data_IF_663724567639
#
_entry.id   IF_663724567639
#
_cell.length_a   1.000
_cell.length_b   1.000
_cell.length_c   1.000
_cell.angle_alpha   90.00
_cell.angle_beta   90.00
_cell.angle_gamma   90.00
#
_symmetry.space_group_name_H-M   'P 1'
#
loop_
_entity.id
_entity.type
_entity.pdbx_description
1 polymer ?
#
# COMPACT_ATOMS: atom_id res chain seq x y z
N UNK A 1 -21.80 9.07 -18.41
CA UNK A 1 -22.05 8.84 -19.76
C UNK A 1 -21.52 7.45 -20.51
N UNK A 2 -20.41 6.96 -19.99
CA UNK A 2 -20.16 5.64 -20.13
C UNK A 2 -20.99 4.40 -20.66
N UNK A 3 -22.15 4.66 -19.27
CA UNK A 3 -23.22 3.43 -19.80
C UNK A 3 -24.29 4.37 -20.45
N UNK A 4 -23.91 5.14 -20.91
CA UNK A 4 -25.33 5.77 -21.81
C UNK A 4 -26.39 6.04 -21.17
N UNK A 5 -25.66 6.55 -19.96
CA UNK A 5 -26.93 7.22 -18.13
C UNK A 5 -26.65 8.23 -18.63
N UNK A 6 -27.44 9.44 -18.25
CA UNK A 6 -27.87 10.84 -17.92
C UNK A 6 -27.59 10.64 -16.24
N UNK A 7 -26.78 11.64 -15.60
CA UNK A 7 -26.93 11.45 -14.03
C UNK A 7 -28.07 11.85 -14.17
N UNK A 8 -28.75 11.12 -12.61
CA UNK A 8 -30.15 11.42 -11.94
C UNK A 8 -30.01 12.68 -10.97
N UNK A 9 -28.55 13.19 -10.93
CA UNK A 9 -28.66 14.40 -9.89
C UNK A 9 -28.75 15.75 -10.38
N UNK A 10 -29.53 16.47 -8.92
CA UNK A 10 -30.07 17.69 -9.82
C UNK A 10 -29.43 19.03 -10.59
N UNK A 11 -28.52 18.68 -10.95
CA UNK A 11 -27.38 19.61 -11.96
C UNK A 11 -27.11 18.78 -12.84
N UNK A 12 -27.64 17.30 -13.24
CA UNK A 12 -27.87 16.52 -14.11
C UNK A 12 -25.97 16.24 -14.95
N UNK A 13 -25.08 16.54 -13.68
CA UNK A 13 -23.65 16.63 -13.84
C UNK A 13 -23.40 15.27 -13.38
N UNK A 14 -22.04 14.63 -12.85
CA UNK A 14 -20.97 14.52 -12.68
C UNK A 14 -20.56 14.91 -11.67
N UNK A 15 -20.63 14.79 -10.13
CA UNK A 15 -20.18 15.95 -8.92
C UNK A 15 -18.85 15.10 -8.70
N UNK A 16 -18.97 15.29 -7.28
CA UNK A 16 -17.98 14.65 -6.29
C UNK A 16 -18.05 13.20 -6.21
N UNK A 17 -16.52 12.66 -6.16
CA UNK A 17 -16.48 11.31 -6.47
C UNK A 17 -17.10 10.03 -5.46
N UNK A 18 -17.70 8.89 -5.94
CA UNK A 18 -18.63 8.32 -5.23
C UNK A 18 -17.58 7.37 -4.36
N UNK A 19 -18.27 6.74 -3.11
CA UNK A 19 -17.53 6.01 -2.58
C UNK A 19 -16.85 4.52 -3.51
N UNK A 20 -17.28 4.03 -4.67
CA UNK A 20 -17.31 3.39 -5.39
C UNK A 20 -15.64 3.96 -6.26
N UNK A 21 -15.41 5.26 -6.42
CA UNK A 21 -14.57 5.67 -7.62
C UNK A 21 -13.59 5.96 -6.82
N UNK A 22 -14.03 6.24 -5.24
CA UNK A 22 -12.77 6.42 -4.22
C UNK A 22 -12.16 5.21 -3.89
N UNK A 23 -12.51 4.44 -3.66
CA UNK A 23 -11.75 2.90 -3.65
C UNK A 23 -11.52 2.47 -4.70
N UNK A 24 -11.74 2.27 -6.07
CA UNK A 24 -10.99 1.94 -6.97
C UNK A 24 -10.18 2.88 -7.34
N UNK A 25 -10.11 3.94 -7.22
CA UNK A 25 -8.58 5.54 -7.38
C UNK A 25 -7.77 4.36 -5.52
N UNK A 26 -8.02 4.03 -4.90
CA UNK A 26 -7.13 3.12 -3.89
C UNK A 26 -6.75 2.13 -4.08
N UNK A 27 -7.26 1.36 -4.88
CA UNK A 27 -6.60 0.22 -5.87
C UNK A 27 -6.03 0.61 -6.50
N UNK A 28 -5.90 1.74 -7.73
CA UNK A 28 -4.98 2.03 -8.57
C UNK A 28 -3.70 2.44 -7.48
N UNK A 29 -3.95 3.13 -6.42
CA UNK A 29 -2.76 4.21 -5.85
C UNK A 29 -1.98 2.81 -4.99
N UNK A 30 -2.98 1.85 -4.60
CA UNK A 30 -1.39 0.73 -3.83
C UNK A 30 -1.07 0.36 -5.04
N UNK A 31 -1.58 -0.07 -6.08
CA UNK A 31 -1.02 -1.30 -7.18
C UNK A 31 0.40 -0.47 -7.91
N UNK A 32 0.47 1.20 -7.98
CA UNK A 32 1.18 1.64 -8.53
C UNK A 32 2.50 2.29 -7.59
N UNK A 33 1.79 2.80 -6.45
CA UNK A 33 2.89 3.35 -5.32
C UNK A 33 3.94 2.56 -4.72
N UNK A 34 4.07 1.63 -4.74
CA UNK A 34 5.60 1.22 -4.67
C UNK A 34 6.51 0.68 -5.43
N UNK A 35 5.89 1.04 -6.88
CA UNK A 35 6.84 0.97 -7.91
C UNK A 35 7.38 1.99 -8.73
N UNK A 36 7.44 3.07 -7.74
CA UNK A 36 7.77 4.34 -8.18
C UNK A 36 9.50 3.97 -7.77
N UNK A 37 10.48 4.86 -8.82
CA UNK A 37 11.76 4.62 -8.13
C UNK A 37 11.86 5.50 -6.64
N UNK A 38 12.95 4.58 -5.87
CA UNK A 38 13.53 5.55 -4.71
C UNK A 38 14.03 7.27 -4.13
N UNK A 39 13.10 7.70 -3.29
CA UNK A 39 13.83 9.08 -3.79
C UNK A 39 13.09 9.94 -4.58
N UNK A 40 11.87 9.87 -5.36
CA UNK A 40 11.13 10.16 -6.28
C UNK A 40 10.95 10.86 -5.61
N UNK A 41 10.20 12.18 -5.44
CA UNK A 41 9.92 12.85 -4.18
C UNK A 41 8.48 14.22 -5.28
N UNK A 42 8.82 14.12 -6.50
CA UNK A 42 8.15 14.85 -7.27
C UNK A 42 6.70 14.91 -7.27
N UNK A 43 6.28 15.76 -7.38
CA UNK A 43 4.31 15.37 -7.05
C UNK A 43 3.89 14.82 -8.96
N UNK A 44 3.57 13.90 -8.54
CA UNK A 44 2.86 12.92 -9.92
C UNK A 44 1.21 12.81 -9.69
N UNK A 45 0.26 13.34 -10.46
CA UNK A 45 -1.37 13.23 -10.40
C UNK A 45 -1.78 12.55 -11.33
N UNK A 46 -2.35 11.18 -11.15
CA UNK A 46 -2.38 10.03 -12.16
C UNK A 46 -3.98 10.27 -12.10
N UNK A 47 -4.54 10.40 -13.29
CA UNK A 47 -6.23 10.67 -13.61
C UNK A 47 -6.61 9.81 -14.37
N UNK A 48 -7.58 8.87 -13.66
CA UNK A 48 -8.45 7.81 -14.59
C UNK A 48 -10.05 8.10 -15.00
N UNK A 49 -10.20 7.61 -15.94
CA UNK A 49 -11.47 8.89 -16.98
C UNK A 49 -12.27 7.34 -17.35
N UNK A 50 -13.26 7.54 -17.14
CA UNK A 50 -14.41 5.92 -17.56
C UNK A 50 -15.29 6.63 -18.97
N UNK A 51 -14.64 6.53 -20.14
CA UNK A 51 -15.38 6.74 -21.42
C UNK A 51 -16.59 5.86 -21.82
N UNK A 52 -16.05 4.82 -21.54
CA UNK A 52 -16.92 4.02 -22.30
C UNK A 52 -17.00 2.43 -21.17
N UNK A 53 -18.12 1.92 -20.59
CA UNK A 53 -18.55 0.73 -19.83
C UNK A 53 -19.78 -0.46 -20.74
N UNK A 54 -19.13 -1.30 -20.70
CA UNK A 54 -20.16 -2.10 -21.27
C UNK A 54 -20.40 -3.50 -19.96
N UNK A 55 -20.25 -2.98 -18.41
CA UNK A 55 -21.32 -3.75 -17.29
C UNK A 55 -20.34 -4.51 -16.85
N UNK A 56 -19.27 -5.60 -17.81
CA UNK A 56 -18.87 -6.83 -17.51
C UNK A 56 -17.21 -6.87 -16.66
N UNK A 57 -16.45 -5.47 -17.60
CA UNK A 57 -15.09 -6.18 -16.58
C UNK A 57 -14.78 -4.31 -15.57
N UNK A 58 -14.44 -4.84 -13.98
CA UNK A 58 -14.32 -4.20 -13.24
C UNK A 58 -13.19 -2.96 -13.85
N UNK A 59 -13.73 -1.66 -13.85
CA UNK A 59 -12.95 -0.84 -14.32
C UNK A 59 -11.86 -0.26 -13.62
N UNK A 60 -11.60 -0.56 -12.57
CA UNK A 60 -10.34 -0.50 -11.42
C UNK A 60 -9.24 -1.19 -12.12
N UNK A 61 -9.59 -2.38 -12.57
CA UNK A 61 -8.39 -3.56 -13.42
C UNK A 61 -7.91 -2.47 -14.75
N UNK A 62 -8.97 -1.98 -15.29
CA UNK A 62 -8.25 -0.80 -16.88
C UNK A 62 -7.89 0.05 -16.47
N UNK A 63 -8.27 0.49 -15.07
CA UNK A 63 -7.53 1.62 -14.49
C UNK A 63 -5.97 1.28 -13.50
N UNK A 64 -5.83 0.27 -13.05
CA UNK A 64 -4.41 -0.30 -12.90
C UNK A 64 -3.47 0.19 -14.56
N UNK A 65 -3.91 -0.84 -15.35
CA UNK A 65 -3.21 -1.18 -16.86
C UNK A 65 -3.01 0.21 -16.85
N UNK A 66 -4.12 1.23 -17.47
CA UNK A 66 -3.76 2.23 -17.66
C UNK A 66 -2.56 3.10 -17.21
N UNK A 67 -2.73 2.99 -16.22
CA UNK A 67 -2.00 4.07 -15.35
C UNK A 67 -0.72 3.43 -15.43
N UNK A 68 -0.46 2.22 -15.12
CA UNK A 68 1.07 1.33 -15.43
C UNK A 68 1.31 2.06 -16.89
N UNK A 69 0.77 1.89 -17.91
CA UNK A 69 1.32 1.96 -19.13
C UNK A 69 1.33 3.36 -19.52
N UNK A 70 0.37 4.11 -18.77
CA UNK A 70 0.98 5.78 -18.88
C UNK A 70 1.81 6.09 -18.21
N UNK A 71 2.23 5.44 -17.13
CA UNK A 71 3.72 6.18 -16.03
C UNK A 71 4.58 5.49 -17.41
N UNK A 72 4.73 3.94 -17.96
CA UNK A 72 5.44 3.94 -17.99
C UNK A 72 6.17 4.50 -19.58
N UNK A 73 5.38 4.80 -20.02
CA UNK A 73 5.93 5.46 -21.58
C UNK A 73 6.00 7.13 -20.72
N UNK A 74 6.01 7.33 -19.82
CA UNK A 74 6.13 9.20 -19.58
C UNK A 74 7.78 9.43 -18.96
N UNK A 75 8.48 9.88 -18.76
CA UNK A 75 9.58 10.47 -18.09
C UNK A 75 9.32 10.36 -16.89
N UNK A 76 8.18 9.54 -16.28
CA UNK A 76 8.31 9.64 -14.52
C UNK A 76 9.54 8.32 -14.84
N UNK A 77 10.67 7.94 -13.43
CA UNK A 77 11.13 7.13 -13.43
C UNK A 77 10.17 5.67 -12.64
N UNK A 78 9.47 5.11 -13.49
CA UNK A 78 8.53 4.14 -13.36
C UNK A 78 8.93 3.24 -14.64
N UNK A 79 9.68 2.09 -13.91
CA UNK A 79 10.10 1.09 -14.86
C UNK A 79 9.70 -0.27 -15.24
N UNK A 80 8.96 -0.41 -14.08
CA UNK A 80 8.86 -2.33 -14.29
C UNK A 80 6.85 -1.98 -14.25
N UNK A 81 6.23 -2.37 -15.51
CA UNK A 81 5.46 -2.47 -15.54
C UNK A 81 4.51 -3.51 -14.53
N UNK A 82 3.07 -2.92 -14.23
CA UNK A 82 2.41 -4.28 -13.62
C UNK A 82 0.56 -4.17 -14.39
N UNK A 83 0.36 -4.92 -14.33
CA UNK A 83 -1.01 -5.80 -14.48
C UNK A 83 -2.10 -6.00 -13.41
N UNK A 84 -3.12 -6.02 -13.91
CA UNK A 84 -4.52 -6.78 -12.87
C UNK A 84 -5.26 -7.09 -13.85
N UNK A 85 -5.44 -8.67 -12.82
CA UNK A 85 -6.65 -9.55 -13.07
C UNK A 85 -7.77 -9.28 -11.95
N UNK A 86 -8.83 -9.40 -12.52
CA UNK A 86 -10.09 -10.06 -11.83
C UNK A 86 -10.46 -11.50 -11.56
N UNK A 87 -10.54 -12.24 -10.48
CA UNK A 87 -10.55 -13.39 -10.68
C UNK A 87 -11.27 -13.97 -9.40
N UNK A 88 -12.50 -15.05 -9.98
CA UNK A 88 -13.07 -15.44 -8.98
C UNK A 88 -13.23 -17.41 -8.99
N UNK A 89 -14.01 -17.85 -8.06
CA UNK A 89 -13.62 -19.55 -8.14
C UNK A 89 -15.19 -20.22 -7.80
N UNK A 90 -14.95 -20.87 -9.00
CA UNK A 90 -16.08 -22.23 -9.12
C UNK A 90 -15.27 -23.48 -8.88
N UNK A 91 -15.21 -24.37 -9.68
CA UNK A 91 -14.51 -25.54 -9.83
C UNK A 91 -13.19 -25.08 -9.85
N UNK A 92 -12.51 -24.13 -10.50
CA UNK A 92 -11.44 -23.70 -9.85
C UNK A 92 -11.56 -22.39 -10.09
N UNK A 93 -10.33 -21.19 -10.14
CA UNK A 93 -10.35 -20.21 -10.94
C UNK A 93 -10.82 -19.69 -11.90
N UNK A 94 -11.21 -18.60 -12.33
CA UNK A 94 -11.70 -18.23 -13.77
C UNK A 94 -11.12 -16.84 -13.15
N UNK A 95 -11.38 -16.01 -14.84
CA UNK A 95 -11.54 -14.54 -15.18
C UNK A 95 -12.87 -13.73 -14.74
N UNK A 96 -12.56 -12.69 -14.16
CA UNK A 96 -13.71 -11.88 -13.49
C UNK A 96 -14.48 -12.53 -11.95
N UNK A 97 -14.84 -11.84 -11.54
CA UNK A 97 -15.73 -11.90 -10.13
C UNK A 97 -16.79 -13.21 -10.40
N UNK A 98 -17.06 -13.88 -9.10
CA UNK A 98 -18.25 -14.37 -8.98
C UNK A 98 -19.03 -14.22 -7.28
N UNK A 99 -19.54 -15.01 -7.30
CA UNK A 99 -20.31 -15.16 -5.91
C UNK A 99 -19.53 -15.87 -4.55
N UNK A 100 -18.65 -16.54 -5.16
CA UNK A 100 -17.75 -17.24 -3.69
C UNK A 100 -16.47 -16.59 -3.64
N UNK A 101 -16.13 -15.51 -4.80
CA UNK A 101 -14.76 -14.86 -4.68
C UNK A 101 -15.11 -14.07 -5.37
N UNK A 102 -14.45 -12.40 -5.13
CA UNK A 102 -13.94 -11.73 -5.97
C UNK A 102 -12.54 -11.03 -5.58
N UNK A 103 -11.64 -11.08 -6.81
CA UNK A 103 -10.24 -11.28 -6.18
C UNK A 103 -9.78 -10.19 -7.15
N UNK A 104 -9.41 -8.96 -6.96
CA UNK A 104 -8.42 -8.29 -7.62
C UNK A 104 -6.56 -8.46 -7.26
N UNK A 105 -6.06 -8.90 -8.22
CA UNK A 105 -4.71 -9.56 -7.97
C UNK A 105 -3.92 -8.34 -8.77
N UNK A 106 -2.40 -7.45 -8.04
CA UNK A 106 -2.30 -6.71 -9.28
C UNK A 106 -0.84 -7.18 -8.70
N UNK A 107 0.03 -6.99 -10.48
CA UNK A 107 1.65 -7.80 -10.12
C UNK A 107 2.50 -7.13 -11.48
N UNK A 108 3.82 -7.34 -11.12
CA UNK A 108 4.99 -7.26 -12.03
C UNK A 108 5.70 -8.62 -12.50
N UNK A 109 5.99 -8.85 -13.51
CA UNK A 109 6.44 -10.04 -13.53
C UNK A 109 6.92 -11.33 -13.03
N UNK A 110 7.51 -10.63 -11.57
CA UNK A 110 8.60 -11.57 -11.06
C UNK A 110 7.59 -11.67 -9.75
N UNK A 111 6.89 -10.56 -9.14
CA UNK A 111 6.10 -10.11 -7.95
C UNK A 111 4.66 -9.70 -8.21
N UNK A 112 3.79 -9.98 -6.91
CA UNK A 112 2.59 -9.81 -6.75
C UNK A 112 2.78 -8.35 -5.91
N UNK A 113 1.64 -7.31 -6.18
CA UNK A 113 2.20 -5.80 -5.63
C UNK A 113 1.34 -5.61 -5.12
N UNK A 114 -0.45 -6.03 -4.85
CA UNK A 114 -1.26 -5.64 -4.28
C UNK A 114 -2.76 -6.72 -4.12
N UNK A 115 -3.27 -7.49 -3.78
CA UNK A 115 -4.24 -8.01 -3.35
C UNK A 115 -5.35 -7.26 -2.95
N UNK A 116 -6.90 -7.36 -3.25
CA UNK A 116 -7.61 -7.14 -2.63
C UNK A 116 -9.10 -7.75 -3.41
N UNK A 117 -9.82 -8.33 -2.03
CA UNK A 117 -10.37 -9.80 -2.05
C UNK A 117 -11.92 -10.28 -1.04
N UNK A 118 -12.74 -10.21 -1.74
CA UNK A 118 -14.00 -10.42 -1.26
C UNK A 118 -14.49 -12.07 -1.50
N UNK A 119 -14.44 -12.53 -0.46
CA UNK A 119 -14.74 -14.14 -0.27
C UNK A 119 -15.74 -15.07 0.62
N UNK A 120 -16.67 -15.92 0.17
CA UNK A 120 -17.17 -16.67 1.08
C UNK A 120 -17.18 -17.72 1.51
N UNK A 121 -16.17 -17.64 2.88
CA UNK A 121 -15.86 -18.97 3.18
C UNK A 121 -15.03 -20.10 2.35
N UNK A 122 -14.22 -19.49 1.47
CA UNK A 122 -13.21 -20.48 0.47
C UNK A 122 -11.92 -20.60 1.73
N UNK A 123 -11.33 -21.61 1.15
CA UNK A 123 -10.14 -22.03 1.92
C UNK A 123 -8.99 -20.94 1.51
N UNK A 124 -7.55 -21.30 2.61
CA UNK A 124 -6.55 -20.68 2.08
C UNK A 124 -6.11 -20.97 0.41
N UNK A 125 -5.88 -22.44 0.61
CA UNK A 125 -5.36 -23.07 -0.29
C UNK A 125 -5.96 -22.55 -1.75
N UNK A 126 -7.61 -22.67 -1.94
CA UNK A 126 -8.37 -22.18 -2.69
C UNK A 126 -8.21 -20.36 -3.23
N UNK A 127 -7.76 -19.74 -2.60
CA UNK A 127 -6.92 -18.21 -2.60
C UNK A 127 -5.71 -18.14 -3.01
N UNK A 128 -4.95 -19.13 -2.63
CA UNK A 128 -3.29 -19.20 -3.18
C UNK A 128 -3.49 -19.70 -4.84
N UNK A 129 -4.33 -20.59 -5.03
CA UNK A 129 -4.61 -20.93 -6.18
C UNK A 129 -5.00 -19.74 -7.08
N UNK A 130 -5.98 -19.20 -6.75
CA UNK A 130 -6.75 -17.66 -7.47
C UNK A 130 -5.66 -17.15 -7.91
N UNK A 131 -4.57 -16.61 -6.96
CA UNK A 131 -3.57 -15.58 -7.04
C UNK A 131 -2.74 -15.81 -7.90
N UNK A 132 -2.15 -17.22 -7.90
CA UNK A 132 -1.14 -17.30 -9.09
C UNK A 132 -1.58 -17.75 -10.50
N UNK A 133 -3.28 -18.23 -10.43
CA UNK A 133 -3.80 -18.09 -11.82
C UNK A 133 -3.99 -16.74 -12.29
N UNK A 134 -4.32 -15.34 -11.32
CA UNK A 134 -4.12 -14.01 -11.91
C UNK A 134 -2.94 -13.70 -12.17
N UNK A 135 -1.70 -14.13 -11.75
CA UNK A 135 -0.55 -13.91 -11.58
C UNK A 135 0.39 -14.53 -13.37
N UNK A 136 -0.36 -15.75 -13.48
CA UNK A 136 -0.11 -16.52 -14.91
C UNK A 136 -0.98 -15.56 -16.16
N UNK A 137 -2.08 -15.26 -15.99
CA UNK A 137 -2.87 -14.60 -16.73
C UNK A 137 -2.30 -13.05 -17.35
N UNK A 138 -1.90 -12.08 -16.38
CA UNK A 138 -1.09 -10.98 -16.25
C UNK A 138 -0.08 -11.49 -17.07
N UNK A 139 0.73 -12.02 -17.14
CA UNK A 139 1.78 -11.80 -17.96
C UNK A 139 1.82 -11.50 -19.86
N UNK A 140 0.69 -11.94 -19.57
CA UNK A 140 0.72 -11.14 -22.02
C UNK A 140 0.12 -9.97 -21.74
N UNK A 141 -0.45 -8.81 -20.78
CA UNK A 141 -0.75 -7.52 -20.83
C UNK A 141 0.64 -6.73 -20.09
N UNK A 142 1.67 -7.56 -19.23
CA UNK A 142 3.36 -6.98 -19.06
C UNK A 142 3.76 -6.91 -19.85
N UNK A 143 3.58 -8.15 -20.73
CA UNK A 143 4.28 -8.14 -22.26
C UNK A 143 4.15 -7.23 -23.21
N UNK A 144 2.93 -6.76 -23.00
CA UNK A 144 2.16 -6.21 -24.09
C UNK A 144 2.37 -4.26 -23.73
N UNK A 145 2.45 -4.13 -22.40
CA UNK A 145 3.59 -2.70 -21.74
C UNK A 145 4.67 -2.96 -22.06
N UNK A 146 5.81 -3.39 -21.93
CA UNK A 146 7.22 -3.79 -22.37
C UNK A 146 7.32 -3.54 -24.02
N UNK A 147 6.34 -4.01 -24.81
CA UNK A 147 6.50 -4.18 -26.41
C UNK A 147 6.32 -2.42 -26.37
N UNK A 148 5.18 -2.08 -25.80
CA UNK A 148 4.50 -0.06 -26.38
C UNK A 148 5.86 0.46 -25.50
N UNK A 149 6.44 0.10 -24.33
CA UNK A 149 7.51 0.82 -23.78
C UNK A 149 8.94 1.14 -25.01
N UNK A 150 9.05 0.03 -25.29
CA UNK A 150 10.40 -0.55 -26.51
C UNK A 150 9.69 0.42 -27.53
N UNK A 151 8.95 0.86 -28.09
CA UNK A 151 8.76 1.50 -29.01
C UNK A 151 8.36 2.98 -28.80
N UNK A 152 8.16 3.20 -27.74
CA UNK A 152 7.70 4.70 -27.17
C UNK A 152 9.16 4.76 -27.19
N UNK A 153 10.21 4.26 -26.24
CA UNK A 153 11.51 4.67 -26.08
C UNK A 153 11.67 6.48 -25.11
N UNK A 154 10.67 6.14 -24.17
CA UNK A 154 10.82 7.63 -23.28
C UNK A 154 12.25 8.04 -22.34
N UNK A 155 12.21 8.89 -22.40
CA UNK A 155 13.64 9.76 -22.09
C UNK A 155 13.24 9.85 -20.59
N UNK A 156 13.28 8.74 -19.81
CA UNK A 156 13.29 8.84 -18.28
C UNK A 156 14.47 10.02 -17.38
N UNK A 157 13.14 10.72 -16.51
CA UNK A 157 13.63 11.59 -15.63
C UNK A 157 14.46 11.11 -14.97
N UNK A 158 15.74 11.44 -14.60
CA UNK A 158 17.00 11.24 -13.65
C UNK A 158 17.10 11.84 -12.20
N UNK A 159 16.67 10.96 -11.36
CA UNK A 159 16.92 11.40 -10.48
C UNK A 159 18.20 12.28 -9.67
N UNK A 160 17.88 13.51 -9.48
CA UNK A 160 19.18 13.95 -8.72
C UNK A 160 19.29 14.20 -7.06
N UNK A 161 19.94 12.76 -6.65
CA UNK A 161 20.26 12.94 -5.43
C UNK A 161 20.88 14.05 -4.88
N UNK A 162 20.57 14.99 -3.87
CA UNK A 162 21.26 15.49 -3.20
C UNK A 162 22.02 15.02 -2.43
N UNK A 163 23.37 15.57 -2.20
CA UNK A 163 24.02 15.14 -1.04
C UNK A 163 23.65 15.58 0.01
N UNK A 164 22.96 14.56 0.59
CA UNK A 164 22.35 14.74 2.17
C UNK A 164 24.04 14.66 3.38
N UNK A 165 23.60 15.12 4.51
CA UNK A 165 24.08 14.84 5.69
C UNK A 165 24.26 13.14 6.02
N UNK A 166 25.65 12.73 6.11
CA UNK A 166 25.45 11.29 6.12
C UNK A 166 25.24 10.71 7.41
N UNK A 167 24.21 10.15 7.95
CA UNK A 167 24.10 9.88 9.18
C UNK A 167 24.51 8.74 9.08
N UNK A 168 25.53 8.42 10.17
CA UNK A 168 26.30 6.88 10.13
C UNK A 168 24.96 5.96 11.43
N UNK A 169 25.52 5.13 11.53
CA UNK A 169 24.90 3.70 12.16
C UNK A 169 25.62 4.23 14.01
N UNK A 170 26.69 4.98 13.98
CA UNK A 170 27.85 5.44 14.92
C UNK A 170 26.73 6.82 15.80
N UNK A 171 26.20 7.34 14.88
CA UNK A 171 25.44 8.93 15.49
C UNK A 171 24.36 8.33 16.01
N UNK A 172 23.67 7.18 15.80
CA UNK A 172 22.25 6.07 16.40
C UNK A 172 22.70 5.26 17.04
N UNK A 173 23.62 5.43 17.61
CA UNK A 173 23.88 4.06 18.68
C UNK A 173 23.51 3.66 20.16
N UNK A 174 22.99 5.17 20.56
CA UNK A 174 21.99 4.90 21.46
C UNK A 174 20.71 4.57 21.34
N UNK A 175 20.32 5.15 20.23
CA UNK A 175 18.34 5.06 19.40
C UNK A 175 18.80 3.42 19.23
N UNK A 176 20.10 2.95 18.87
CA UNK A 176 19.76 1.27 18.80
C UNK A 176 19.81 0.68 19.89
N UNK A 177 20.52 1.22 20.88
CA UNK A 177 20.59 0.35 22.30
C UNK A 177 19.10 0.37 22.49
N UNK A 178 18.61 1.39 22.45
CA UNK A 178 16.68 1.56 23.40
C UNK A 178 16.15 0.68 22.16
N UNK A 179 16.28 0.37 21.01
CA UNK A 179 15.63 -0.27 20.08
C UNK A 179 15.79 -2.22 20.49
N UNK A 180 17.13 -2.17 21.20
CA UNK A 180 17.30 -3.34 21.51
C UNK A 180 16.31 -3.83 23.41
N UNK A 181 16.24 -2.98 23.91
CA UNK A 181 15.47 -2.80 25.16
C UNK A 181 14.21 -3.36 25.17
N UNK A 182 13.54 -4.54 25.54
CA UNK A 182 12.66 -4.91 25.67
C UNK A 182 11.58 -4.33 26.41
N UNK A 183 11.44 -3.29 27.05
CA UNK A 183 10.50 -3.00 28.04
C UNK A 183 9.40 -1.95 27.71
N UNK A 184 9.66 -1.35 26.73
CA UNK A 184 8.81 -0.02 26.49
C UNK A 184 7.71 0.13 25.79
N UNK A 185 6.23 0.21 26.57
CA UNK A 185 4.97 0.70 25.89
C UNK A 185 5.33 1.69 25.49
N UNK A 186 6.16 2.88 25.51
CA UNK A 186 5.95 3.88 24.99
C UNK A 186 7.45 4.14 23.94
N UNK A 187 7.65 2.64 23.47
CA UNK A 187 9.61 2.75 22.20
C UNK A 187 9.45 3.71 21.12
N UNK A 188 8.33 3.85 20.92
CA UNK A 188 8.11 4.61 19.50
C UNK A 188 8.09 6.28 19.88
N UNK A 189 7.57 6.53 20.84
CA UNK A 189 7.64 7.70 21.11
C UNK A 189 9.03 8.13 22.08
N UNK A 190 10.08 7.45 22.72
CA UNK A 190 11.39 7.45 23.06
C UNK A 190 12.36 7.37 21.76
N UNK A 191 12.11 6.76 20.87
CA UNK A 191 13.18 6.62 19.44
C UNK A 191 12.58 8.30 18.58
N UNK A 192 11.45 8.68 18.83
CA UNK A 192 11.33 10.10 18.28
C UNK A 192 11.96 10.80 18.63
N UNK A 193 11.36 10.87 20.47
CA UNK A 193 12.18 11.76 20.58
C UNK A 193 13.84 12.07 21.02
N UNK A 194 14.75 10.96 20.69
CA UNK A 194 15.64 10.62 20.33
C UNK A 194 16.46 11.51 19.39
N UNK A 195 15.67 11.11 18.63
CA UNK A 195 15.84 11.16 16.73
C UNK A 195 15.53 12.92 16.86
N UNK A 196 14.81 13.40 17.51
CA UNK A 196 14.23 15.36 17.22
C UNK A 196 15.72 15.85 18.45
N UNK A 197 15.45 15.05 19.22
CA UNK A 197 17.11 15.75 20.04
C UNK A 197 18.20 15.87 18.90
N UNK A 198 18.53 14.87 18.94
CA UNK A 198 20.05 14.13 17.34
C UNK A 198 19.93 15.38 16.40
N UNK A 199 18.60 15.41 15.83
CA UNK A 199 18.81 16.59 14.85
C UNK A 199 18.90 17.81 15.57
N UNK A 200 18.31 18.07 16.66
CA UNK A 200 18.42 19.51 17.21
C UNK A 200 20.07 19.68 17.85
N UNK A 201 20.51 19.01 18.74
CA UNK A 201 21.82 19.26 18.92
C UNK A 201 23.10 19.10 18.05
N UNK A 202 22.79 18.09 16.46
CA UNK A 202 23.95 18.12 15.45
C UNK A 202 23.35 19.09 14.31
N UNK A 203 22.12 19.19 14.32
CA UNK A 203 21.90 20.33 12.77
C UNK A 203 20.47 20.93 13.18
N UNK A 204 20.40 21.73 14.39
CA UNK A 204 19.64 22.39 15.00
C UNK A 204 19.66 23.99 13.72
N UNK A 205 20.87 24.25 13.13
CA UNK A 205 21.02 25.05 12.65
C UNK A 205 20.83 25.25 11.10
N UNK A 206 20.31 23.78 10.46
CA UNK A 206 20.35 23.43 9.29
C UNK A 206 18.35 24.34 8.86
N UNK A 207 18.99 24.10 7.57
CA UNK A 207 17.30 24.55 7.24
C UNK A 207 16.49 23.33 7.40
N UNK A 208 14.80 23.49 7.16
CA UNK A 208 13.86 22.45 7.72
C UNK A 208 13.95 21.06 6.33
N UNK A 209 14.13 21.54 5.32
CA UNK A 209 14.29 20.56 4.12
C UNK A 209 15.51 19.31 4.80
N UNK A 210 16.91 20.01 4.91
CA UNK A 210 17.66 19.35 5.30
C UNK A 210 17.67 18.63 6.80
N UNK A 211 16.37 19.15 8.08
CA UNK A 211 16.43 18.22 9.19
C UNK A 211 15.81 17.73 8.53
N UNK A 212 14.32 16.70 7.49
CA UNK A 212 13.62 16.21 7.09
C UNK A 212 14.53 15.06 6.06
N UNK A 213 15.20 15.90 5.49
CA UNK A 213 16.12 14.54 5.20
C UNK A 213 17.24 13.73 6.08
N UNK A 214 17.66 14.33 7.13
CA UNK A 214 18.10 13.69 8.08
C UNK A 214 17.64 13.18 8.69
N UNK A 215 16.23 13.51 9.17
CA UNK A 215 14.94 12.20 9.59
C UNK A 215 14.76 11.06 9.29
N UNK A 216 14.82 10.98 7.48
CA UNK A 216 14.56 10.08 6.80
C UNK A 216 15.40 9.00 6.95
N UNK A 217 16.74 9.34 6.97
CA UNK A 217 17.71 8.54 6.75
C UNK A 217 18.11 8.34 8.17
N UNK A 218 17.79 8.91 9.46
CA UNK A 218 17.67 8.18 10.71
C UNK A 218 16.57 6.85 11.13
N UNK A 219 15.60 7.39 10.23
CA UNK A 219 14.12 6.24 10.15
C UNK A 219 14.43 4.91 9.11
N UNK A 220 15.18 5.66 7.83
CA UNK A 220 16.03 4.18 7.08
C UNK A 220 16.84 3.21 7.93
N UNK A 221 17.42 3.87 8.86
CA UNK A 221 18.99 2.92 9.87
C UNK A 221 17.88 2.55 10.64
N UNK A 222 17.28 3.20 11.68
CA UNK A 222 16.13 2.21 12.31
C UNK A 222 15.73 1.51 12.04
N UNK A 223 15.00 1.33 10.92
CA UNK A 223 14.23 0.12 9.98
C UNK A 223 15.17 -0.92 9.53
N UNK A 224 15.82 -0.80 9.11
CA UNK A 224 16.95 -1.38 9.03
C UNK A 224 17.76 -2.70 9.91
N UNK A 225 17.95 -1.08 11.53
CA UNK A 225 18.35 -1.75 12.92
C UNK A 225 17.23 -2.97 13.29
N UNK A 226 15.85 -2.39 13.54
CA UNK A 226 14.83 -2.47 13.86
C UNK A 226 14.45 -4.54 13.23
N UNK A 227 14.13 -4.35 11.68
CA UNK A 227 14.89 -5.68 10.90
C UNK A 227 15.90 -6.71 10.97
N UNK A 228 17.34 -6.30 11.29
CA UNK A 228 17.66 -7.56 11.46
C UNK A 228 17.21 -8.24 13.28
N UNK A 229 17.25 -6.70 14.18
CA UNK A 229 16.57 -7.54 15.56
C UNK A 229 15.65 -8.15 15.46
N UNK A 230 14.54 -8.46 14.81
CA UNK A 230 13.26 -9.14 14.62
C UNK A 230 14.14 -10.90 13.91
N UNK A 231 14.84 -10.38 12.55
CA UNK A 231 15.01 -11.75 12.37
C UNK A 231 16.29 -12.59 12.66
N UNK A 232 17.28 -12.25 13.72
CA UNK A 232 17.70 -12.70 14.83
C UNK A 232 17.28 -12.91 15.71
N UNK A 233 16.62 -12.25 17.09
CA UNK A 233 16.01 -12.80 17.73
C UNK A 233 14.64 -13.38 17.48
N UNK A 234 13.72 -13.34 16.24
CA UNK A 234 12.84 -14.00 16.04
C UNK A 234 11.81 -14.06 17.05
N UNK A 235 11.56 -12.65 17.26
CA UNK A 235 10.78 -11.58 18.69
C UNK A 235 10.06 -10.15 17.88
N UNK A 236 9.24 -10.07 17.86
CA UNK A 236 9.01 -8.83 17.67
C UNK A 236 9.53 -7.62 18.74
N UNK A 237 9.51 -6.33 18.53
CA UNK A 237 10.15 -4.97 19.00
C UNK A 237 9.81 -4.98 20.27
N UNK A 238 8.23 -5.46 20.50
CA UNK A 238 7.09 -5.26 21.55
C UNK A 238 7.51 -6.12 22.49
N UNK A 239 8.73 -7.47 22.13
CA UNK A 239 8.83 -8.60 23.16
C UNK A 239 7.68 -9.87 22.68
N UNK A 240 6.87 -9.51 21.77
CA UNK A 240 6.55 -10.76 21.09
C UNK A 240 6.51 -11.91 20.44
N UNK A 241 6.64 -13.34 20.64
CA UNK A 241 7.09 -14.09 19.03
C UNK A 241 6.17 -13.56 18.12
N UNK A 242 6.80 -14.17 16.61
CA UNK A 242 6.08 -14.10 15.55
C UNK A 242 4.49 -14.28 15.47
N UNK A 243 4.06 -15.32 16.33
CA UNK A 243 2.96 -16.03 16.17
C UNK A 243 1.77 -15.41 17.16
N UNK A 244 2.38 -14.99 18.31
CA UNK A 244 1.53 -14.31 19.84
C UNK A 244 0.66 -13.02 19.44
N UNK A 245 -0.22 -13.04 19.25
CA UNK A 245 -1.71 -12.37 19.26
C UNK A 245 -1.42 -11.56 20.62
N UNK A 246 -2.13 -9.59 19.93
CA UNK A 246 -2.06 -8.79 21.52
C UNK A 246 -3.39 -9.67 21.93
N UNK A 247 -3.28 -9.09 23.87
CA UNK A 247 -4.30 -9.44 24.54
C UNK A 247 -5.91 -8.39 23.83
N UNK A 248 -6.73 -9.63 23.57
CA UNK A 248 -8.11 -9.54 23.00
C UNK A 248 -9.15 -8.99 24.28
N UNK A 249 -9.79 -8.13 24.08
CA UNK A 249 -10.70 -7.78 25.44
C UNK A 249 -12.10 -7.47 24.44
N UNK A 250 -13.08 -8.05 24.75
CA UNK A 250 -14.46 -8.09 24.10
C UNK A 250 -15.75 -7.53 25.06
N UNK A 251 -15.92 -6.45 24.96
CA UNK A 251 -16.99 -5.83 25.79
C UNK A 251 -18.63 -5.63 25.01
N UNK A 252 -19.76 -6.41 25.54
CA UNK A 252 -20.95 -6.83 24.76
C UNK A 252 -22.01 -5.91 24.84
N UNK A 253 -22.64 -5.15 24.91
CA UNK A 253 -23.71 -4.45 25.24
C UNK A 253 -23.15 -2.82 25.71
N UNK A 254 -21.73 -2.43 25.14
CA UNK A 254 -21.34 -1.12 26.10
C UNK A 254 -22.12 0.31 25.86
N UNK A 255 -23.14 0.17 24.64
CA UNK A 255 -23.95 1.55 24.63
C UNK A 255 -25.10 1.07 24.94
N UNK A 256 -25.93 1.61 26.08
CA UNK A 256 -27.29 1.41 26.72
C UNK A 256 -28.22 1.38 26.25
N UNK A 257 -28.13 1.96 24.75
CA UNK A 257 -29.56 2.66 24.11
C UNK A 257 -29.45 1.93 23.15
N UNK A 258 -28.56 1.53 22.32
CA UNK A 258 -28.03 1.19 20.87
C UNK A 258 -28.92 -0.53 20.63
N UNK A 259 -28.96 -1.02 19.15
CA UNK A 259 -29.96 -2.10 19.39
C UNK A 259 -28.89 -3.20 19.79
N UNK A 260 -27.97 -3.18 19.36
CA UNK A 260 -26.25 -3.42 19.09
C UNK A 260 -24.90 -3.11 19.47
N UNK A 261 -23.86 -3.64 20.62
CA UNK A 261 -23.15 -2.78 20.51
C UNK A 261 -22.23 -3.89 20.88
N UNK A 262 -21.09 -3.79 20.30
CA UNK A 262 -19.71 -4.12 21.03
C UNK A 262 -18.26 -3.41 21.10
N UNK A 263 -17.58 -2.83 21.87
CA UNK A 263 -16.13 -2.58 22.25
C UNK A 263 -15.02 -3.78 22.20
N UNK A 264 -14.56 -3.92 20.84
CA UNK A 264 -13.55 -4.43 20.68
C UNK A 264 -12.20 -3.95 21.06
N UNK A 265 -11.31 -4.83 21.73
CA UNK A 265 -10.04 -4.17 22.11
C UNK A 265 -8.89 -5.39 21.97
N UNK A 266 -7.78 -5.01 20.64
CA UNK A 266 -6.74 -5.87 20.86
C UNK A 266 -5.57 -4.86 20.96
N UNK A 267 -4.77 -4.82 22.22
CA UNK A 267 -3.81 -4.05 22.90
C UNK A 267 -4.26 -2.98 22.65
N UNK A 268 -3.38 -2.32 22.05
CA UNK A 268 -3.57 -0.05 22.00
C UNK A 268 -4.57 -0.10 20.71
N UNK A 269 -4.85 -1.04 19.97
CA UNK A 269 -6.65 -0.85 18.81
C UNK A 269 -7.55 -1.23 19.41
N UNK A 270 -8.46 -0.39 19.14
CA UNK A 270 -9.56 -0.01 19.58
C UNK A 270 -11.08 0.30 19.14
N UNK A 271 -11.92 -0.89 18.52
CA UNK A 271 -12.89 -0.44 17.45
C UNK A 271 -14.57 -0.50 18.77
N UNK A 272 -15.33 0.47 18.26
CA UNK A 272 -16.78 0.64 18.56
C UNK A 272 -17.63 0.14 18.07
N UNK A 273 -18.46 -0.66 17.64
CA UNK A 273 -19.17 -1.30 17.03
C UNK A 273 -20.74 -1.00 17.30
N UNK A 274 -21.60 -0.71 16.55
CA UNK A 274 -23.23 -0.71 16.85
C UNK A 274 -23.96 -1.20 15.71
N UNK A 275 -24.88 -1.74 15.95
CA UNK A 275 -25.75 -2.36 14.79
C UNK A 275 -27.34 -1.88 15.00
#
# INVERSE_FOLDING_TARGET
>A
YASGKIPTSFHRREGKPSLTATLSARVVDRSIRPMFEKNFDSEVHVVVSVLSYDGTIEPAVLGIIGASSALLISDIPFHTPIAAINVGFREGPVLGPNVNLDLIVAGSKDNIVMVEASANEISEQKIVDAINYAHEQMQGLIALQEELCKEVAPEKYVIQHKEGVNVSIEDLKEVIKELECKSAKDKVEKIQKMIDLFIEEKHGNLDDELKLSIEASCNQIIKAAARKLVLKNKERLDGRSLDQVRDIDIDINYLPMAHGSALFSRGNTQSLGSV
#
